data_IF_309183409865
#
_entry.id   IF_309183409865
#
_cell.length_a   1.000
_cell.length_b   1.000
_cell.length_c   1.000
_cell.angle_alpha   90.00
_cell.angle_beta   90.00
_cell.angle_gamma   90.00
#
_symmetry.space_group_name_H-M   'P 1'
#
loop_
_entity.id
_entity.type
_entity.pdbx_description
1 polymer ?
#
# COMPACT_ATOMS: atom_id res chain seq x y z
N UNK A 1 -0.98 14.05 18.10
CA UNK A 1 -1.21 13.12 18.69
C UNK A 1 0.04 12.45 17.73
N UNK A 2 1.36 11.80 18.54
CA UNK A 2 2.21 11.40 18.77
C UNK A 2 2.01 10.01 17.40
N UNK A 3 3.03 10.05 16.04
CA UNK A 3 3.66 9.09 15.44
C UNK A 3 4.20 8.29 16.43
N UNK A 4 4.47 7.71 17.49
CA UNK A 4 5.38 6.54 18.15
C UNK A 4 5.92 5.79 16.78
N UNK A 5 7.61 6.58 16.73
CA UNK A 5 8.49 4.98 16.36
C UNK A 5 7.80 3.90 16.23
N UNK A 6 7.31 3.63 14.78
CA UNK A 6 6.81 2.36 14.35
C UNK A 6 7.82 1.04 15.05
N UNK A 7 8.53 1.06 16.18
CA UNK A 7 9.31 -0.11 16.31
C UNK A 7 8.86 -1.23 16.36
N UNK A 8 9.04 -1.75 15.58
CA UNK A 8 8.90 -3.64 15.48
C UNK A 8 9.39 -4.26 16.83
N UNK A 9 10.69 -3.82 17.27
CA UNK A 9 11.19 -4.30 18.59
C UNK A 9 9.74 -4.02 19.83
N UNK A 10 9.50 -3.29 19.70
CA UNK A 10 8.58 -2.02 21.14
C UNK A 10 7.12 -3.59 20.43
N UNK A 11 6.45 -3.72 19.90
CA UNK A 11 5.62 -4.28 19.18
C UNK A 11 5.47 -5.87 19.01
N UNK A 12 7.06 -6.50 18.82
CA UNK A 12 6.59 -7.67 19.20
C UNK A 12 6.69 -7.93 20.55
N UNK A 13 7.73 -7.16 21.41
CA UNK A 13 7.56 -7.34 22.84
C UNK A 13 5.96 -7.51 23.20
N UNK A 14 5.35 -6.86 23.55
CA UNK A 14 4.19 -6.65 23.97
C UNK A 14 3.28 -7.81 23.77
N UNK A 15 3.41 -8.52 22.24
CA UNK A 15 2.60 -9.52 21.71
C UNK A 15 3.00 -11.01 22.09
N UNK A 16 4.44 -11.05 22.21
CA UNK A 16 5.45 -11.79 22.92
C UNK A 16 4.39 -13.02 24.08
N UNK A 17 4.44 -14.31 23.28
CA UNK A 17 3.74 -15.25 24.99
C UNK A 17 2.09 -14.94 24.61
N UNK A 18 1.35 -13.96 24.01
CA UNK A 18 0.18 -13.44 23.58
C UNK A 18 -0.42 -14.20 22.24
N UNK A 19 0.32 -14.00 21.18
CA UNK A 19 0.31 -14.76 20.13
C UNK A 19 1.33 -15.47 19.15
N UNK A 20 0.97 -16.50 18.45
CA UNK A 20 1.84 -17.13 17.73
C UNK A 20 2.93 -16.08 16.90
N UNK A 21 3.82 -16.96 17.29
CA UNK A 21 5.60 -16.31 16.97
C UNK A 21 5.26 -16.21 15.17
N UNK A 22 4.50 -16.90 14.26
CA UNK A 22 4.08 -16.92 12.62
C UNK A 22 3.89 -15.62 12.50
N UNK A 23 2.24 -15.45 13.55
CA UNK A 23 1.51 -14.51 13.14
C UNK A 23 2.38 -13.47 13.42
N UNK A 24 3.59 -12.50 14.10
CA UNK A 24 4.45 -11.59 14.08
C UNK A 24 5.39 -12.02 12.79
N UNK A 25 6.00 -12.81 12.52
CA UNK A 25 6.87 -12.90 11.38
C UNK A 25 6.11 -12.75 10.11
N UNK A 26 4.74 -13.06 9.93
CA UNK A 26 4.03 -12.58 9.08
C UNK A 26 3.71 -11.20 8.67
N UNK A 27 3.10 -10.34 9.93
CA UNK A 27 3.04 -9.05 9.99
C UNK A 27 4.05 -8.24 10.03
N UNK A 28 5.46 -8.35 10.26
CA UNK A 28 6.94 -8.09 9.60
C UNK A 28 6.84 -7.88 8.21
N UNK A 29 6.59 -9.39 7.61
CA UNK A 29 6.70 -9.25 6.27
C UNK A 29 5.53 -8.51 5.50
N UNK A 30 4.02 -8.27 6.11
CA UNK A 30 3.22 -7.30 5.46
C UNK A 30 3.86 -5.78 5.87
N UNK A 31 4.80 -5.53 6.70
CA UNK A 31 4.78 -4.44 6.81
C UNK A 31 5.86 -3.92 5.84
N UNK A 32 6.84 -4.67 6.04
CA UNK A 32 8.10 -4.81 4.85
C UNK A 32 7.71 -4.67 3.10
N UNK A 33 6.57 -5.54 2.96
CA UNK A 33 5.69 -5.11 1.34
C UNK A 33 4.79 -3.88 1.30
N UNK A 34 4.13 -3.53 2.26
CA UNK A 34 3.55 -2.42 2.52
C UNK A 34 4.54 -1.26 2.29
N UNK A 35 5.78 -1.14 3.01
CA UNK A 35 6.43 -0.12 2.75
C UNK A 35 6.94 0.19 1.43
N UNK A 36 7.61 -1.11 0.48
CA UNK A 36 7.79 -1.39 -1.00
C UNK A 36 6.61 -0.84 -1.98
N UNK A 37 5.24 -1.37 -1.73
CA UNK A 37 4.41 -0.78 -2.31
C UNK A 37 3.78 0.53 -2.00
N UNK A 38 3.74 1.58 -1.36
CA UNK A 38 3.65 2.88 -1.11
C UNK A 38 4.77 3.63 -1.82
N UNK A 39 6.47 3.00 -1.47
CA UNK A 39 7.06 3.72 -2.54
C UNK A 39 6.96 3.50 -3.88
N UNK A 40 6.78 2.36 -4.56
CA UNK A 40 6.26 2.37 -5.79
C UNK A 40 5.58 3.31 -5.79
N UNK A 41 4.44 3.18 -5.79
CA UNK A 41 3.30 3.62 -5.71
C UNK A 41 3.44 5.15 -5.69
N UNK A 42 3.70 5.73 -4.81
CA UNK A 42 4.41 7.21 -4.58
C UNK A 42 4.99 7.62 -5.97
N UNK A 43 6.35 6.60 -6.03
CA UNK A 43 7.20 7.26 -6.86
C UNK A 43 6.46 7.39 -8.28
N UNK A 44 5.35 6.32 -8.57
CA UNK A 44 4.68 6.53 -10.20
C UNK A 44 3.58 7.56 -10.20
N UNK A 45 3.26 8.44 -9.25
CA UNK A 45 2.71 9.33 -9.11
C UNK A 45 3.29 10.67 -9.57
N UNK A 46 4.57 10.52 -9.06
CA UNK A 46 5.71 11.43 -8.99
C UNK A 46 5.83 11.64 -10.93
N UNK A 47 6.18 10.36 -11.50
CA UNK A 47 6.88 10.46 -12.53
C UNK A 47 5.37 11.04 -13.62
N UNK A 48 4.25 9.81 -12.69
CA UNK A 48 2.88 10.67 -14.26
C UNK A 48 3.01 12.35 -14.07
N UNK A 49 3.12 12.80 -12.80
CA UNK A 49 3.12 14.58 -12.86
C UNK A 49 3.91 15.20 -14.09
N UNK A 50 5.34 14.30 -13.71
CA UNK A 50 6.16 15.06 -14.15
C UNK A 50 5.88 14.64 -15.78
N UNK A 51 6.05 13.22 -16.38
CA UNK A 51 5.54 12.79 -18.04
C UNK A 51 4.26 14.32 -18.40
N UNK A 52 3.31 14.38 -17.60
CA UNK A 52 2.27 14.97 -17.99
C UNK A 52 2.40 16.50 -18.39
N UNK A 53 3.17 16.95 -17.27
CA UNK A 53 3.87 18.53 -17.37
C UNK A 53 4.84 18.06 -18.68
N UNK A 54 5.53 17.73 -18.84
CA UNK A 54 6.26 17.48 -20.25
C UNK A 54 5.49 17.23 -21.18
N UNK A 55 4.36 16.79 -21.72
CA UNK A 55 3.41 16.42 -22.42
C UNK A 55 2.55 17.98 -22.69
N UNK A 56 2.49 18.34 -21.57
CA UNK A 56 1.39 19.89 -21.48
C UNK A 56 2.47 20.53 -22.26
N UNK A 57 4.07 20.73 -21.91
CA UNK A 57 4.87 21.79 -22.61
C UNK A 57 5.16 20.97 -23.94
N UNK A 58 4.89 20.05 -24.18
CA UNK A 58 5.20 19.48 -25.72
C UNK A 58 3.99 20.22 -26.25
N UNK A 59 3.30 20.35 -25.78
CA UNK A 59 1.47 20.29 -26.50
C UNK A 59 1.63 21.63 -27.20
N UNK A 60 1.98 22.79 -25.58
CA UNK A 60 1.78 23.93 -26.44
C UNK A 60 2.85 24.39 -27.37
N UNK A 61 4.06 23.85 -27.03
CA UNK A 61 4.90 24.42 -28.09
C UNK A 61 4.44 24.07 -29.78
N UNK A 62 3.75 22.39 -29.91
CA UNK A 62 3.78 22.13 -30.90
C UNK A 62 2.59 23.35 -31.29
N UNK A 63 1.53 23.41 -31.02
CA UNK A 63 0.20 23.76 -30.84
C UNK A 63 0.70 25.12 -31.57
N UNK A 64 1.10 26.08 -30.60
CA UNK A 64 1.86 27.38 -31.04
C UNK A 64 2.38 27.35 -32.19
N UNK A 65 3.18 26.24 -33.22
CA UNK A 65 3.83 26.47 -33.89
C UNK A 65 2.85 25.80 -35.21
N UNK A 66 1.56 25.36 -35.17
CA UNK A 66 0.89 24.71 -35.79
C UNK A 66 -0.43 25.16 -36.40
N UNK A 67 -0.37 26.28 -37.35
CA UNK A 67 -1.67 26.45 -37.86
C UNK A 67 -2.02 25.92 -39.65
N UNK A 68 -1.56 24.77 -39.76
CA UNK A 68 -1.76 24.12 -40.94
C UNK A 68 -2.57 23.11 -40.41
N UNK A 69 -3.98 22.06 -41.12
CA UNK A 69 -4.43 21.39 -40.90
C UNK A 69 -4.34 19.69 -41.32
N UNK A 70 -2.79 19.67 -40.55
CA UNK A 70 -2.30 18.21 -41.26
C UNK A 70 -2.06 17.51 -40.15
N UNK A 71 -2.25 15.85 -39.85
CA UNK A 71 -2.11 15.33 -38.77
C UNK A 71 -0.89 15.47 -38.54
N UNK A 72 -0.67 15.79 -37.09
CA UNK A 72 0.72 16.12 -36.69
C UNK A 72 0.89 15.19 -35.62
N UNK A 73 2.56 14.57 -36.34
CA UNK A 73 2.53 13.26 -35.72
C UNK A 73 3.62 13.92 -34.40
N UNK A 74 3.82 15.35 -34.57
CA UNK A 74 4.56 15.80 -33.04
C UNK A 74 3.65 15.56 -31.68
N UNK A 75 2.88 15.27 -32.14
CA UNK A 75 1.43 15.46 -30.84
C UNK A 75 1.22 14.28 -30.38
N UNK A 76 1.14 13.38 -31.34
CA UNK A 76 0.92 11.99 -31.31
C UNK A 76 2.06 11.03 -30.72
N UNK A 77 3.22 11.32 -30.90
CA UNK A 77 4.20 10.74 -30.79
C UNK A 77 4.63 10.79 -28.94
N UNK A 78 4.46 11.64 -28.43
CA UNK A 78 4.17 12.44 -27.19
C UNK A 78 3.49 11.94 -26.21
N UNK A 79 2.00 12.05 -27.05
CA UNK A 79 1.10 11.01 -26.25
C UNK A 79 1.18 9.63 -26.35
N UNK A 80 1.34 8.86 -27.31
CA UNK A 80 2.21 7.22 -27.06
C UNK A 80 2.94 6.98 -26.07
N UNK A 81 4.02 8.16 -25.80
CA UNK A 81 4.85 8.16 -24.48
C UNK A 81 4.09 8.31 -23.49
N UNK A 82 3.49 9.22 -23.12
CA UNK A 82 2.93 9.11 -22.43
C UNK A 82 1.56 7.94 -21.41
N UNK A 83 1.04 7.52 -22.30
CA UNK A 83 0.27 6.42 -22.42
C UNK A 83 0.76 4.82 -21.96
N UNK A 84 2.32 4.70 -22.98
CA UNK A 84 2.95 3.60 -22.71
C UNK A 84 3.34 3.34 -21.33
N UNK A 85 4.02 4.80 -20.84
CA UNK A 85 4.30 4.94 -19.59
C UNK A 85 4.03 4.73 -18.64
N UNK A 86 2.38 5.27 -18.89
CA UNK A 86 1.94 5.20 -17.74
C UNK A 86 1.11 3.83 -18.15
N UNK A 87 0.93 2.68 -18.71
CA UNK A 87 0.76 1.31 -18.30
C UNK A 87 1.57 0.77 -17.77
N UNK A 88 3.06 1.05 -18.26
CA UNK A 88 4.24 0.53 -17.44
C UNK A 88 4.40 0.77 -16.24
N UNK A 89 4.54 1.72 -15.39
CA UNK A 89 4.34 2.24 -14.15
C UNK A 89 3.11 1.58 -13.87
N UNK A 90 1.99 1.67 -14.39
CA UNK A 90 0.86 0.99 -13.36
C UNK A 90 1.07 -0.86 -13.64
N UNK A 91 1.62 -1.04 -14.36
CA UNK A 91 1.96 -2.93 -14.26
C UNK A 91 3.18 -2.74 -13.26
N UNK A 92 4.47 -2.15 -13.05
CA UNK A 92 4.96 -2.21 -12.06
C UNK A 92 4.16 -1.97 -10.44
N UNK A 93 3.43 -1.05 -10.38
CA UNK A 93 2.47 -1.15 -8.93
C UNK A 93 1.72 -1.89 -8.51
N UNK A 94 1.00 -2.64 -9.67
CA UNK A 94 0.62 -4.05 -9.29
C UNK A 94 1.33 -5.21 -9.21
N UNK A 95 2.64 -5.44 -10.30
CA UNK A 95 3.24 -6.29 -9.40
C UNK A 95 3.76 -6.33 -8.06
N UNK A 96 3.54 -5.15 -7.05
CA UNK A 96 3.97 -5.09 -5.79
C UNK A 96 2.69 -5.06 -5.26
N UNK A 97 1.74 -4.83 -5.53
CA UNK A 97 0.49 -5.11 -5.29
C UNK A 97 -0.10 -6.04 -4.62
N UNK A 98 -0.03 -7.31 -5.49
CA UNK A 98 -0.60 -8.61 -5.81
C UNK A 98 0.10 -8.90 -4.73
N UNK A 99 0.71 -8.71 -4.47
CA UNK A 99 2.23 -9.98 -3.22
C UNK A 99 1.88 -9.21 -1.99
N UNK A 100 1.31 -8.08 -1.92
CA UNK A 100 1.32 -6.97 -0.97
C UNK A 100 -0.10 -7.76 -0.17
N UNK A 101 -1.13 -7.60 -0.97
CA UNK A 101 -2.18 -7.91 -0.52
C UNK A 101 -2.79 -9.70 -0.45
N UNK A 102 -1.82 -10.88 -1.29
CA UNK A 102 -2.07 -11.98 -0.81
C UNK A 102 -1.37 -12.19 1.11
N UNK A 103 -0.22 -11.22 0.81
CA UNK A 103 0.18 -11.50 2.48
C UNK A 103 -0.42 -11.25 3.37
N UNK A 104 -1.30 -9.92 3.08
CA UNK A 104 -2.39 -9.55 3.97
C UNK A 104 -3.61 -10.06 4.47
N UNK A 105 -4.01 -10.85 3.23
CA UNK A 105 -5.28 -11.35 3.37
C UNK A 105 -4.70 -13.00 3.98
N UNK A 106 -4.04 -13.25 4.07
CA UNK A 106 -3.16 -14.41 4.51
C UNK A 106 -3.07 -14.17 6.38
N UNK A 107 -2.53 -13.05 6.54
CA UNK A 107 -2.64 -12.49 7.80
C UNK A 107 -3.51 -12.13 8.66
N UNK A 108 -4.53 -11.83 7.86
CA UNK A 108 -6.22 -11.56 8.26
C UNK A 108 -7.00 -13.04 8.69
N UNK A 109 -6.38 -13.75 7.55
CA UNK A 109 -7.06 -15.02 8.53
C UNK A 109 -6.75 -16.39 9.09
N UNK A 110 -5.12 -15.65 9.15
CA UNK A 110 -5.25 -16.22 10.09
C UNK A 110 -5.28 -15.84 11.94
N UNK A 111 -5.21 -14.43 12.01
CA UNK A 111 -6.00 -13.44 13.16
C UNK A 111 -7.20 -14.16 13.40
N UNK A 112 -7.72 -14.14 12.05
CA UNK A 112 -9.51 -15.11 12.29
C UNK A 112 -9.28 -16.20 12.95
N UNK A 113 -8.01 -17.24 12.30
CA UNK A 113 -8.48 -18.74 12.83
C UNK A 113 -7.87 -18.72 14.19
N UNK A 114 -6.81 -18.08 14.74
CA UNK A 114 -6.12 -18.35 15.52
C UNK A 114 -5.94 -17.53 16.99
N UNK A 115 -6.27 -16.28 16.81
CA UNK A 115 -6.69 -14.93 17.78
C UNK A 115 -7.80 -15.48 18.57
N UNK A 116 -8.03 -15.45 19.76
CA UNK A 116 -9.18 -15.67 20.41
C UNK A 116 -9.69 -14.37 20.80
N UNK A 117 -10.85 -14.04 20.14
CA UNK A 117 -12.70 -13.46 21.02
C UNK A 117 -13.26 -14.14 21.90
N UNK A 118 -13.21 -14.89 23.17
CA UNK A 118 -14.11 -14.86 24.17
C UNK A 118 -14.15 -13.58 25.31
N UNK A 119 -15.72 -14.19 25.63
CA UNK A 119 -16.01 -13.00 26.63
C UNK A 119 -17.40 -14.03 27.22
N UNK A 120 -17.48 -13.29 29.00
CA UNK A 120 -18.34 -14.31 29.55
C UNK A 120 -17.78 -12.69 30.60
N UNK A 121 -19.20 -12.19 30.88
CA UNK A 121 -18.82 -11.09 31.42
C UNK A 121 -20.04 -10.70 32.79
N UNK A 122 -19.77 -10.30 33.99
CA UNK A 122 -20.09 -10.37 35.18
C UNK A 122 -20.13 -11.75 35.95
N UNK A 123 -20.27 -12.89 34.69
CA UNK A 123 -20.64 -14.33 34.95
C UNK A 123 -19.73 -15.19 34.13
N UNK A 124 -18.16 -15.18 34.26
CA UNK A 124 -17.50 -16.52 33.46
C UNK A 124 -16.28 -15.33 32.30
N UNK A 125 -15.86 -16.37 31.43
CA UNK A 125 -14.46 -15.92 30.91
C UNK A 125 -14.35 -15.05 29.68
N UNK A 126 -13.99 -14.50 29.51
CA UNK A 126 -13.24 -13.24 28.69
C UNK A 126 -12.34 -13.07 28.26
N UNK A 127 -11.99 -12.66 26.50
CA UNK A 127 -10.57 -12.46 25.56
C UNK A 127 -10.96 -11.70 24.48
N UNK A 128 -10.22 -10.60 24.53
CA UNK A 128 -10.69 -9.79 22.83
C UNK A 128 -8.97 -9.07 22.87
N UNK A 129 -8.13 -10.91 22.38
CA UNK A 129 -6.76 -10.44 22.02
C UNK A 129 -6.97 -10.12 19.96
N UNK A 130 -7.70 -10.35 19.88
CA UNK A 130 -7.74 -10.31 18.64
C UNK A 130 -8.20 -8.70 18.06
N UNK A 131 -9.19 -8.49 19.03
CA UNK A 131 -9.77 -6.75 18.60
C UNK A 131 -8.55 -5.98 19.19
N UNK A 132 -7.80 -6.09 20.21
CA UNK A 132 -6.41 -5.51 20.80
C UNK A 132 -5.88 -5.59 19.83
N UNK A 133 -5.28 -6.66 19.02
CA UNK A 133 -4.15 -7.07 18.06
C UNK A 133 -4.46 -6.00 16.67
N UNK A 134 -5.80 -6.10 16.07
CA UNK A 134 -6.13 -5.18 14.97
C UNK A 134 -5.90 -3.94 15.22
N UNK A 135 -6.29 -3.45 16.50
CA UNK A 135 -6.22 -1.74 16.60
C UNK A 135 -4.58 -1.43 17.21
N UNK A 136 -3.82 -2.16 18.26
CA UNK A 136 -2.76 -2.02 18.12
C UNK A 136 -1.80 -2.35 16.41
N UNK A 137 -2.04 -2.76 15.70
CA UNK A 137 -1.65 -2.27 14.46
C UNK A 137 -1.33 -1.80 13.77
N UNK A 138 -3.45 -0.89 13.63
CA UNK A 138 -3.68 -0.11 13.29
C UNK A 138 -2.76 1.61 13.67
N UNK A 139 -2.91 0.92 14.94
CA UNK A 139 -2.27 2.17 15.71
C UNK A 139 -1.01 2.90 15.81
N UNK A 140 -0.07 1.09 15.89
CA UNK A 140 1.61 1.48 15.54
C UNK A 140 1.97 1.17 13.70
N UNK A 141 1.35 0.86 13.08
CA UNK A 141 2.12 0.64 11.26
C UNK A 141 0.76 1.33 10.55
N UNK A 142 -0.30 1.45 10.65
CA UNK A 142 -1.26 2.27 9.94
C UNK A 142 -1.67 1.09 8.90
N UNK A 143 -1.66 -0.37 9.53
CA UNK A 143 -1.73 -1.36 8.47
C UNK A 143 -3.50 -1.75 8.80
N UNK A 144 -4.65 -1.59 8.45
CA UNK A 144 -6.10 -1.58 8.68
C UNK A 144 -6.06 -3.19 8.31
N UNK A 145 -6.42 -3.69 8.91
CA UNK A 145 -6.40 -5.42 9.01
C UNK A 145 -7.89 -5.85 9.08
N UNK A 146 -9.06 -5.14 9.34
CA UNK A 146 -10.07 -4.94 9.59
C UNK A 146 -11.14 -5.45 8.41
N UNK A 147 -10.66 -5.04 7.15
CA UNK A 147 -10.98 -5.57 5.61
C UNK A 147 -9.85 -6.10 4.93
#
# INVERSE_FOLDING_TARGET
MGKGNADWASFAARWQGKINDSALVITKKTLERKKRYEYINTASYVVYVVLSLWFLLAAKTTLAKGSAGSFNTEIVLPFIVLVTSAAMLQLVVNIYKAPYQKIKDLLRERIDAQFCNCYYDFWGAACSHKEEFLKDVKETFDLNLYY
#
